data_IF_202413502089
#
_entry.id   IF_202413502089
#
_cell.length_a   1.000
_cell.length_b   1.000
_cell.length_c   1.000
_cell.angle_alpha   90.00
_cell.angle_beta   90.00
_cell.angle_gamma   90.00
#
_symmetry.space_group_name_H-M   'P 1'
#
loop_
_entity.id
_entity.type
_entity.pdbx_description
1 polymer ?
#
# COMPACT_ATOMS: atom_id res chain seq x y z
N UNK A 1 61.77 -4.11 21.91
CA UNK A 1 60.21 -5.15 22.03
C UNK A 1 59.40 -4.05 21.48
N UNK A 2 58.39 -4.40 20.53
CA UNK A 2 57.75 -3.73 19.80
C UNK A 2 56.23 -3.52 20.82
N UNK A 3 54.83 -2.88 20.17
CA UNK A 3 53.88 -3.17 20.15
C UNK A 3 53.01 -2.69 21.41
N UNK A 4 51.85 -1.87 21.75
CA UNK A 4 50.76 -1.46 20.57
C UNK A 4 50.13 -0.47 20.86
N UNK A 5 49.86 0.80 20.29
CA UNK A 5 49.30 1.86 20.67
C UNK A 5 47.80 1.45 20.41
N UNK A 6 46.37 1.53 20.61
CA UNK A 6 45.28 0.69 20.19
C UNK A 6 44.81 2.08 19.41
N UNK A 7 44.91 1.72 18.36
CA UNK A 7 43.84 2.73 17.54
C UNK A 7 42.52 2.35 17.49
N UNK A 8 41.95 3.19 17.87
CA UNK A 8 40.31 2.71 17.56
C UNK A 8 39.76 2.80 16.12
N UNK A 9 39.55 2.46 15.71
CA UNK A 9 39.20 2.00 14.03
C UNK A 9 37.75 3.37 14.29
N UNK A 10 37.40 4.53 13.83
CA UNK A 10 36.90 5.40 13.34
C UNK A 10 36.09 5.27 11.98
N UNK A 11 35.92 4.05 11.83
CA UNK A 11 35.82 3.03 10.55
C UNK A 11 34.59 1.96 11.21
N UNK A 12 33.71 2.42 12.14
CA UNK A 12 32.43 1.59 12.47
C UNK A 12 31.37 2.88 12.46
N UNK A 13 31.38 3.47 12.00
CA UNK A 13 30.16 4.47 12.20
C UNK A 13 29.98 4.81 10.57
N UNK A 14 30.85 4.18 9.75
CA UNK A 14 29.48 5.45 8.49
C UNK A 14 29.16 4.19 7.53
N UNK A 15 28.55 2.99 7.37
CA UNK A 15 28.59 1.11 6.86
C UNK A 15 26.78 1.46 7.26
N UNK A 16 26.76 1.36 8.47
CA UNK A 16 25.46 1.49 8.95
C UNK A 16 24.56 2.58 8.59
N UNK A 17 24.94 3.61 8.95
CA UNK A 17 24.03 5.15 8.03
C UNK A 17 24.07 5.26 7.09
N UNK A 18 24.91 4.67 6.19
CA UNK A 18 24.75 4.79 5.32
C UNK A 18 23.68 3.63 4.21
N UNK A 19 23.84 2.32 4.44
CA UNK A 19 22.79 1.43 4.49
C UNK A 19 21.60 1.92 4.86
N UNK A 20 21.13 2.57 6.08
CA UNK A 20 19.93 2.82 6.58
C UNK A 20 19.40 4.45 5.90
N UNK A 21 20.59 5.28 5.11
CA UNK A 21 19.83 6.56 4.44
C UNK A 21 19.74 5.99 2.62
N UNK A 22 20.13 4.63 2.02
CA UNK A 22 19.89 4.29 0.76
C UNK A 22 18.85 3.51 0.96
N UNK A 23 18.25 2.91 1.90
CA UNK A 23 17.16 1.67 2.50
C UNK A 23 15.83 3.24 2.43
N UNK A 24 16.35 4.43 3.39
CA UNK A 24 15.34 5.53 3.42
C UNK A 24 14.95 6.13 1.91
N UNK A 25 15.68 6.44 1.29
CA UNK A 25 15.62 6.56 0.11
C UNK A 25 14.86 5.81 -0.53
N UNK A 26 15.04 4.37 -0.60
CA UNK A 26 13.84 3.84 -1.58
C UNK A 26 12.52 3.53 -0.82
N UNK A 27 12.73 4.03 0.52
CA UNK A 27 11.18 3.99 0.86
C UNK A 27 10.59 5.38 1.53
N UNK A 28 11.30 6.74 0.57
CA UNK A 28 10.41 7.84 0.85
C UNK A 28 10.29 8.26 -0.84
N UNK A 29 8.91 8.96 -1.29
CA UNK A 29 8.04 9.13 -2.37
C UNK A 29 8.09 10.60 -2.12
N UNK A 30 7.71 10.79 -3.26
CA UNK A 30 7.42 12.22 -3.67
C UNK A 30 5.77 12.30 -3.43
N UNK A 31 4.53 13.25 -3.06
CA UNK A 31 3.05 12.92 -2.93
C UNK A 31 2.93 13.19 -4.90
N UNK A 32 3.53 14.61 -5.24
CA UNK A 32 2.86 14.58 -6.68
C UNK A 32 3.50 13.62 -7.37
N UNK A 33 4.72 12.39 -7.44
CA UNK A 33 4.54 11.70 -8.20
C UNK A 33 3.73 10.31 -7.71
N UNK A 34 3.13 10.17 -6.96
CA UNK A 34 2.66 9.19 -6.53
C UNK A 34 0.87 9.61 -7.02
N UNK A 35 0.76 10.89 -6.53
CA UNK A 35 -0.87 11.73 -7.37
C UNK A 35 -0.91 11.61 -8.72
N UNK A 36 0.21 11.57 -9.67
CA UNK A 36 0.43 11.57 -11.01
C UNK A 36 0.01 9.96 -11.00
N UNK A 37 0.88 9.15 -10.25
CA UNK A 37 0.40 7.50 -11.29
C UNK A 37 -0.79 7.23 -10.72
N UNK A 38 -1.55 7.53 -10.19
CA UNK A 38 -3.21 7.77 -9.67
C UNK A 38 -3.84 8.57 -10.28
N UNK A 39 -3.32 9.47 -10.97
CA UNK A 39 -4.55 10.44 -11.61
C UNK A 39 -4.79 11.45 -10.96
N UNK A 40 -4.73 11.53 -9.45
CA UNK A 40 -5.49 12.41 -8.72
C UNK A 40 -4.84 13.53 -8.46
N UNK A 41 -4.05 14.42 -9.17
CA UNK A 41 -3.15 15.61 -8.77
C UNK A 41 -4.05 16.47 -8.25
N UNK A 42 -4.84 16.61 -8.82
CA UNK A 42 -6.49 17.54 -7.99
C UNK A 42 -6.33 16.97 -6.42
N UNK A 43 -5.95 16.28 -5.69
CA UNK A 43 -5.71 16.33 -4.52
C UNK A 43 -4.06 16.69 -3.54
N UNK A 44 -3.82 17.23 -4.50
CA UNK A 44 -2.56 17.52 -3.63
C UNK A 44 -2.41 18.98 -2.33
N UNK A 45 -3.06 19.96 -2.58
CA UNK A 45 -3.00 20.90 -1.54
C UNK A 45 -3.97 20.47 -0.15
N UNK A 46 -4.85 19.66 -0.90
CA UNK A 46 -5.60 19.00 0.40
C UNK A 46 -4.95 17.83 1.18
N UNK A 47 -4.07 16.91 1.15
CA UNK A 47 -3.49 15.95 1.44
C UNK A 47 -1.91 16.61 1.66
N UNK A 48 -1.44 17.93 1.85
CA UNK A 48 -0.58 18.66 2.15
C UNK A 48 -0.89 19.68 3.66
N UNK A 49 -2.57 19.89 3.36
CA UNK A 49 -2.68 19.97 4.57
C UNK A 49 -3.22 19.47 5.60
N UNK A 50 -3.71 18.04 4.88
CA UNK A 50 -3.39 16.85 6.00
C UNK A 50 -2.47 16.65 6.65
N UNK A 51 -1.18 16.73 5.88
CA UNK A 51 0.14 16.28 6.59
C UNK A 51 0.25 17.58 7.43
N UNK A 52 -0.06 18.26 7.80
CA UNK A 52 0.22 19.54 8.99
C UNK A 52 -0.37 18.35 10.27
N UNK A 53 -0.83 18.09 10.38
CA UNK A 53 -1.53 16.66 12.00
C UNK A 53 -1.41 15.48 11.58
N UNK A 54 -0.18 14.77 11.07
CA UNK A 54 -0.47 13.77 10.60
C UNK A 54 0.52 13.06 12.00
N UNK A 55 0.86 13.52 13.60
CA UNK A 55 0.62 13.21 14.57
C UNK A 55 -0.09 12.74 15.65
N UNK A 56 -0.92 13.28 14.98
CA UNK A 56 -2.25 13.11 15.76
C UNK A 56 -3.71 12.36 14.62
N UNK A 57 -3.68 13.01 13.28
CA UNK A 57 -4.51 12.57 12.59
C UNK A 57 -3.77 11.70 11.22
N UNK A 58 -3.11 10.85 11.12
CA UNK A 58 -2.11 9.91 10.07
C UNK A 58 -3.18 9.88 8.88
N UNK A 59 -2.77 9.92 7.70
CA UNK A 59 -3.33 9.29 6.08
C UNK A 59 -2.61 8.53 5.86
N UNK A 60 -3.16 7.30 5.41
CA UNK A 60 -2.69 5.93 4.71
C UNK A 60 -3.17 6.75 3.19
N UNK A 61 -2.00 6.73 2.29
CA UNK A 61 -2.12 7.43 0.83
C UNK A 61 -1.57 5.95 -0.01
N UNK A 62 -2.41 5.35 -0.68
CA UNK A 62 -2.68 4.71 -1.74
C UNK A 62 -1.82 4.65 -3.16
N UNK A 63 -0.93 4.18 -3.38
CA UNK A 63 -0.04 4.47 -4.91
C UNK A 63 0.02 2.62 -5.52
N UNK A 64 -1.27 3.40 -6.55
CA UNK A 64 -1.66 2.10 -7.49
C UNK A 64 -0.74 1.64 -8.07
N UNK A 65 -0.23 0.40 -8.55
CA UNK A 65 0.61 -0.43 -9.40
C UNK A 65 -0.14 -1.00 -10.76
N UNK A 66 -0.42 -2.53 -9.93
CA UNK A 66 -0.51 -3.20 -10.85
C UNK A 66 -2.25 -3.53 -10.73
N UNK A 67 -3.39 -2.43 -10.90
CA UNK A 67 -4.52 -3.06 -10.49
C UNK A 67 -5.83 -3.15 -11.70
N UNK A 68 -5.14 -2.75 -12.94
CA UNK A 68 -5.66 -2.83 -14.13
C UNK A 68 -5.27 -4.93 -14.55
N UNK A 69 -4.43 -5.06 -14.13
CA UNK A 69 -4.02 -6.60 -14.29
C UNK A 69 -4.72 -7.47 -13.30
N UNK A 70 -4.54 -7.04 -12.40
CA UNK A 70 -5.43 -7.68 -10.98
C UNK A 70 -7.03 -7.65 -11.55
N UNK A 71 -8.06 -6.71 -11.50
CA UNK A 71 -9.27 -6.73 -12.24
C UNK A 71 -9.25 -7.58 -13.63
N UNK A 72 -7.99 -7.87 -14.40
CA UNK A 72 -8.05 -8.77 -15.21
C UNK A 72 -8.19 -10.57 -14.94
N UNK A 73 -7.46 -10.46 -13.82
CA UNK A 73 -7.52 -11.42 -12.52
C UNK A 73 -8.77 -11.79 -11.90
N UNK A 74 -9.16 -10.81 -11.65
CA UNK A 74 -10.87 -11.16 -10.79
C UNK A 74 -11.84 -11.83 -11.90
N UNK A 75 -11.54 -11.20 -13.31
CA UNK A 75 -12.41 -11.33 -14.26
C UNK A 75 -12.26 -12.90 -14.63
N UNK A 76 -11.14 -13.30 -15.02
CA UNK A 76 -10.61 -14.22 -15.31
C UNK A 76 -11.00 -15.39 -14.31
N UNK A 77 -10.61 -15.21 -12.89
CA UNK A 77 -10.88 -16.12 -12.42
C UNK A 77 -12.67 -16.25 -11.75
N UNK A 78 -13.84 -15.47 -11.98
CA UNK A 78 -15.28 -15.51 -12.23
C UNK A 78 -15.26 -16.61 -13.55
N UNK A 79 -14.90 -16.25 -14.78
CA UNK A 79 -14.88 -16.82 -15.63
C UNK A 79 -15.10 -18.82 -15.81
N UNK A 80 -13.67 -19.18 -14.69
CA UNK A 80 -12.95 -20.63 -14.88
C UNK A 80 -13.85 -20.56 -13.27
N UNK A 81 -14.30 -19.96 -12.67
CA UNK A 81 -15.69 -20.31 -11.53
C UNK A 81 -17.33 -21.13 -12.20
N UNK A 82 -17.08 -20.44 -13.03
CA UNK A 82 -18.63 -20.52 -14.26
C UNK A 82 -18.40 -21.76 -15.05
N UNK A 83 -17.16 -21.88 -15.51
CA UNK A 83 -16.91 -22.95 -16.42
C UNK A 83 -17.04 -24.74 -16.04
N UNK A 84 -17.60 -25.30 -17.24
CA UNK A 84 -17.84 -26.85 -16.57
C UNK A 84 -16.61 -27.60 -15.69
N UNK A 85 -17.29 -27.71 -14.42
CA UNK A 85 -16.45 -28.44 -13.87
C UNK A 85 -15.41 -27.83 -13.03
N UNK A 86 -15.97 -26.26 -13.31
CA UNK A 86 -15.26 -25.13 -12.45
C UNK A 86 -15.20 -24.91 -10.93
N UNK A 87 -14.27 -24.59 -10.39
CA UNK A 87 -14.35 -24.45 -8.78
C UNK A 87 -14.76 -23.47 -8.55
N UNK A 88 -15.94 -23.28 -7.45
CA UNK A 88 -16.59 -21.96 -7.15
C UNK A 88 -15.23 -21.30 -6.74
N UNK A 89 -15.37 -19.65 -6.57
CA UNK A 89 -14.47 -18.56 -6.06
C UNK A 89 -15.29 -19.27 -4.31
N UNK A 90 -14.81 -18.54 -3.65
CA UNK A 90 -14.72 -18.17 -1.78
C UNK A 90 -15.21 -17.11 -2.12
N UNK A 91 -15.81 -16.73 -0.82
CA UNK A 91 -16.67 -15.72 -0.23
C UNK A 91 -16.23 -14.42 -0.60
N UNK A 92 -16.51 -13.12 -1.15
CA UNK A 92 -15.70 -11.89 -1.59
C UNK A 92 -15.88 -10.89 -0.39
N UNK A 93 -14.75 -11.11 0.33
CA UNK A 93 -14.57 -9.81 0.81
C UNK A 93 -15.05 -8.35 0.64
N UNK A 94 -14.71 -7.67 -0.39
CA UNK A 94 -15.11 -6.55 -0.88
C UNK A 94 -16.30 -6.57 -1.57
N UNK A 95 -16.76 -7.19 -1.65
CA UNK A 95 -18.36 -7.37 -2.22
C UNK A 95 -18.63 -6.63 -3.07
N UNK A 96 -17.73 -6.79 -4.03
CA UNK A 96 -17.46 -6.18 -5.57
C UNK A 96 -18.79 -6.51 -6.64
N UNK A 97 -19.30 -5.57 -7.37
CA UNK A 97 -20.33 -6.54 -8.26
C UNK A 97 -19.62 -7.62 -9.30
N UNK A 98 -20.51 -8.48 -9.85
CA UNK A 98 -20.47 -9.29 -10.97
C UNK A 98 -19.65 -8.32 -12.05
N UNK A 99 -19.49 -7.42 -12.41
CA UNK A 99 -18.74 -6.77 -13.47
C UNK A 99 -17.83 -5.78 -12.63
N UNK A 100 -16.32 -6.08 -12.84
CA UNK A 100 -15.45 -5.57 -11.61
C UNK A 100 -14.94 -4.44 -13.09
N UNK A 101 -14.38 -3.38 -12.23
CA UNK A 101 -13.51 -2.33 -12.67
C UNK A 101 -12.58 -1.70 -12.16
N UNK A 102 -11.29 -0.65 -12.66
CA UNK A 102 -10.26 -0.19 -11.61
C UNK A 102 -10.43 0.53 -11.01
N UNK A 103 -11.54 1.35 -11.33
CA UNK A 103 -12.58 2.12 -10.13
C UNK A 103 -13.01 1.73 -8.81
N UNK A 104 -14.30 0.76 -9.31
CA UNK A 104 -14.72 0.15 -8.52
C UNK A 104 -14.01 -1.32 -7.31
N UNK A 105 -13.25 -1.90 -8.19
CA UNK A 105 -11.97 -2.22 -6.99
C UNK A 105 -11.55 -1.13 -6.08
N UNK A 106 -10.95 -0.10 -6.65
CA UNK A 106 -9.89 0.76 -5.87
C UNK A 106 -11.13 1.12 -4.84
N UNK A 107 -12.03 1.34 -5.24
CA UNK A 107 -13.06 2.25 -3.79
C UNK A 107 -13.52 1.10 -2.59
N UNK A 108 -13.69 -0.03 -3.16
CA UNK A 108 -14.20 -1.40 -2.33
C UNK A 108 -12.83 -1.43 -1.27
N UNK A 109 -11.30 -1.33 -1.76
CA UNK A 109 -10.20 -1.72 -0.80
C UNK A 109 -10.19 -0.49 0.30
N UNK A 110 -10.21 0.53 -0.79
CA UNK A 110 -10.50 2.03 0.53
C UNK A 110 -11.92 1.20 1.57
N UNK A 111 -13.02 1.32 1.32
CA UNK A 111 -13.85 0.52 1.86
C UNK A 111 -13.70 0.02 2.99
N UNK A 112 -13.23 -0.85 2.33
CA UNK A 112 -12.76 -2.13 3.22
C UNK A 112 -12.02 -2.06 4.70
N UNK A 113 -10.53 -1.34 3.85
CA UNK A 113 -9.40 -0.86 4.66
C UNK A 113 -10.15 0.28 5.86
N UNK A 114 -11.31 1.00 5.51
CA UNK A 114 -11.33 1.93 6.34
C UNK A 114 -12.17 2.15 7.91
N UNK A 115 -11.41 2.40 9.12
CA UNK A 115 -11.67 2.26 10.33
C UNK A 115 -13.34 3.21 10.20
N UNK A 116 -14.10 2.33 11.27
CA UNK A 116 -15.69 2.93 11.40
C UNK A 116 -15.50 4.33 12.11
N UNK A 117 -16.24 5.14 11.68
CA UNK A 117 -16.28 6.84 12.22
C UNK A 117 -15.02 7.44 11.46
N UNK A 118 -14.35 6.86 11.12
CA UNK A 118 -13.22 7.14 10.28
C UNK A 118 -14.01 8.68 9.13
N UNK A 119 -12.99 9.84 9.33
CA UNK A 119 -13.27 10.37 7.88
C UNK A 119 -13.16 9.94 6.05
N UNK A 120 -14.41 10.69 5.68
CA UNK A 120 -14.37 10.49 4.27
C UNK A 120 -12.86 9.86 3.74
N UNK A 121 -12.60 9.37 2.85
CA UNK A 121 -11.58 8.92 1.93
C UNK A 121 -11.74 10.01 0.47
N UNK A 122 -10.51 10.59 0.62
CA UNK A 122 -9.94 11.93 -0.43
C UNK A 122 -10.07 10.65 -1.98
N UNK A 123 -11.13 10.58 -2.87
CA UNK A 123 -10.85 9.91 -3.91
C UNK A 123 -10.32 8.31 -3.97
N UNK A 124 -9.46 7.75 -4.42
CA UNK A 124 -9.31 6.43 -4.41
C UNK A 124 -7.88 6.60 -3.81
N UNK A 125 -7.59 7.58 -3.66
CA UNK A 125 -5.58 7.77 -2.70
C UNK A 125 -5.56 7.95 -1.60
N UNK A 126 -6.41 8.32 -0.87
CA UNK A 126 -6.48 8.82 0.65
C UNK A 126 -7.30 8.36 1.26
N UNK A 127 -6.94 8.22 2.84
CA UNK A 127 -7.58 7.37 3.53
C UNK A 127 -7.15 7.80 4.67
N UNK A 128 -7.55 9.37 5.79
CA UNK A 128 -7.59 10.07 6.73
C UNK A 128 -8.38 9.04 7.68
N UNK A 129 -7.24 9.07 8.70
CA UNK A 129 -7.59 7.92 9.68
C UNK A 129 -6.99 8.99 11.15
N UNK A 130 -7.68 8.68 12.52
CA UNK A 130 -7.12 9.13 13.36
C UNK A 130 -5.72 8.51 13.92
N UNK A 131 -4.92 8.72 14.79
CA UNK A 131 -3.82 7.75 15.50
C UNK A 131 -4.53 6.61 16.30
N UNK A 132 -5.48 6.43 16.24
CA UNK A 132 -5.98 5.09 17.13
C UNK A 132 -6.94 4.51 16.15
N UNK A 133 -7.17 5.03 14.73
CA UNK A 133 -7.44 4.36 13.77
C UNK A 133 -6.75 3.27 12.88
N UNK A 134 -5.33 3.93 12.95
CA UNK A 134 -4.45 3.82 12.02
C UNK A 134 -3.67 2.68 12.13
N UNK A 135 -3.59 1.89 13.25
CA UNK A 135 -3.23 1.10 13.36
C UNK A 135 -4.11 -0.70 13.19
N UNK A 136 -5.03 -0.37 13.28
CA UNK A 136 -6.99 -0.84 12.88
C UNK A 136 -6.65 -0.65 11.04
N UNK A 137 -6.76 0.38 10.66
CA UNK A 137 -6.35 0.55 9.34
C UNK A 137 -5.85 -0.63 8.21
N UNK A 138 -4.04 -0.21 8.56
CA UNK A 138 -2.87 -1.13 8.57
C UNK A 138 -3.02 -2.77 8.30
N UNK A 139 -3.98 -3.06 9.95
CA UNK A 139 -4.38 -4.43 10.29
C UNK A 139 -5.21 -4.94 9.01
N UNK A 140 -6.32 -4.30 8.98
CA UNK A 140 -7.09 -4.80 8.18
C UNK A 140 -6.59 -5.13 6.53
N UNK A 141 -6.27 -4.35 6.15
CA UNK A 141 -5.29 -4.07 4.65
C UNK A 141 -4.16 -5.44 4.59
N UNK A 142 -3.48 -5.78 6.23
CA UNK A 142 -3.32 -6.93 5.97
C UNK A 142 -3.42 -7.76 6.09
N UNK A 143 -4.77 -8.31 6.79
CA UNK A 143 -5.88 -9.87 6.89
C UNK A 143 -6.53 -9.88 5.06
N UNK A 144 -6.64 -8.85 4.39
CA UNK A 144 -7.07 -8.70 2.82
C UNK A 144 -5.53 -9.38 2.23
N UNK A 145 -4.77 -9.60 2.96
CA UNK A 145 -3.58 -9.63 1.43
C UNK A 145 -4.04 -11.75 1.77
N UNK A 146 -4.16 -12.13 3.11
CA UNK A 146 -4.51 -13.34 3.30
C UNK A 146 -5.62 -13.99 3.19
N UNK A 147 -6.84 -13.10 2.57
CA UNK A 147 -7.95 -13.55 2.59
C UNK A 147 -8.12 -14.84 1.35
N UNK A 148 -8.97 -15.94 1.89
CA UNK A 148 -8.56 -16.43 0.20
C UNK A 148 -9.75 -16.67 -0.71
N UNK A 149 -10.60 -15.31 -0.99
CA UNK A 149 -10.60 -14.94 -2.25
C UNK A 149 -9.74 -14.08 -3.28
N UNK A 150 -8.77 -13.40 -2.64
CA UNK A 150 -7.94 -12.98 -2.89
C UNK A 150 -6.95 -14.05 -3.08
N UNK A 151 -6.38 -14.67 -2.33
CA UNK A 151 -5.04 -15.78 -2.33
C UNK A 151 -5.67 -16.60 -4.22
N UNK A 152 -6.91 -16.86 -3.90
CA UNK A 152 -7.39 -17.94 -5.21
C UNK A 152 -7.40 -16.65 -6.56
N UNK A 153 -7.34 -14.75 -6.41
CA UNK A 153 -7.62 -14.17 -7.52
C UNK A 153 -6.22 -14.42 -8.04
N UNK A 154 -5.03 -14.27 -6.72
CA UNK A 154 -3.59 -14.19 -7.33
C UNK A 154 -3.08 -15.55 -7.74
N UNK A 155 -2.93 -16.72 -7.82
CA UNK A 155 -3.42 -17.87 -8.35
C UNK A 155 -3.54 -18.15 -9.82
N UNK A 156 -4.91 -17.79 -9.65
CA UNK A 156 -5.70 -17.33 -11.33
C UNK A 156 -4.50 -16.22 -12.04
N UNK A 157 -3.95 -14.97 -11.84
CA UNK A 157 -2.67 -14.29 -12.64
C UNK A 157 -1.71 -14.42 -12.97
N UNK A 158 -1.71 -14.30 -14.04
CA UNK A 158 -0.10 -14.67 -15.05
C UNK A 158 0.37 -13.80 -16.11
N UNK A 159 0.91 -12.80 -15.84
CA UNK A 159 1.92 -12.82 -14.95
C UNK A 159 1.47 -12.42 -13.52
N UNK A 160 2.13 -12.60 -12.21
CA UNK A 160 2.31 -12.44 -10.93
C UNK A 160 2.32 -10.34 -10.91
N UNK A 161 1.38 -9.77 -10.47
CA UNK A 161 1.20 -8.52 -10.98
C UNK A 161 1.31 -8.07 -9.30
N UNK A 162 1.86 -8.43 -8.44
CA UNK A 162 1.72 -8.04 -7.04
C UNK A 162 2.91 -7.03 -7.34
N UNK A 163 3.34 -6.13 -6.16
CA UNK A 163 1.89 -5.67 -5.55
C UNK A 163 0.86 -4.88 -5.98
N UNK A 164 -0.23 -4.79 -5.80
CA UNK A 164 -1.36 -3.90 -6.48
C UNK A 164 -1.62 -2.43 -6.28
N UNK A 165 -0.73 -2.54 -4.65
CA UNK A 165 -0.74 -0.95 -4.17
C UNK A 165 0.25 -1.26 -3.13
N UNK A 166 1.32 0.39 -3.04
CA UNK A 166 2.42 0.48 -2.14
C UNK A 166 1.33 1.85 -0.94
N UNK A 167 1.49 1.42 0.36
CA UNK A 167 0.96 2.57 1.20
C UNK A 167 2.20 3.39 1.84
N UNK A 168 1.96 4.64 1.80
CA UNK A 168 2.62 5.51 2.49
C UNK A 168 2.13 6.34 3.67
N UNK A 169 2.85 7.10 4.21
CA UNK A 169 1.98 8.01 5.44
C UNK A 169 2.91 9.74 4.98
N UNK A 170 2.55 10.49 5.10
CA UNK A 170 3.05 12.04 4.85
C UNK A 170 3.97 11.82 5.83
N UNK A 171 4.96 13.03 5.55
CA UNK A 171 6.01 13.65 6.15
C UNK A 171 5.49 14.97 6.84
N UNK A 172 5.32 14.73 8.35
CA UNK A 172 4.20 16.05 8.90
C UNK A 172 5.14 17.71 8.14
N UNK A 173 4.31 18.31 7.50
CA UNK A 173 4.78 19.86 6.90
C UNK A 173 5.41 19.63 5.48
N UNK A 174 5.49 18.28 4.94
CA UNK A 174 6.52 18.02 3.89
C UNK A 174 5.52 17.50 2.62
N UNK A 175 6.30 17.17 1.41
CA UNK A 175 5.59 17.12 0.15
C UNK A 175 5.92 15.50 -0.24
N UNK A 176 6.50 14.77 0.90
CA UNK A 176 7.17 13.82 1.00
C UNK A 176 6.44 12.64 1.67
N UNK A 177 6.16 11.44 1.56
CA UNK A 177 5.26 10.30 1.89
C UNK A 177 6.40 9.05 2.76
N UNK A 178 6.67 9.03 3.66
CA UNK A 178 7.19 7.44 4.10
C UNK A 178 6.17 6.39 3.29
N UNK A 179 7.13 5.17 3.42
CA UNK A 179 6.17 3.77 3.01
C UNK A 179 5.89 3.19 4.68
N UNK A 180 4.73 2.97 4.46
CA UNK A 180 3.66 2.48 5.62
C UNK A 180 4.30 1.10 6.00
N UNK A 181 4.82 0.44 5.14
CA UNK A 181 4.77 -1.31 4.94
C UNK A 181 5.93 -1.04 4.43
N UNK A 182 6.91 -2.58 5.16
CA UNK A 182 8.03 -3.40 4.58
C UNK A 182 7.33 -3.95 2.91
N UNK A 183 8.10 -3.30 1.66
CA UNK A 183 7.95 -4.17 0.69
C UNK A 183 8.78 -5.52 0.49
N UNK A 184 7.69 -6.88 0.48
CA UNK A 184 8.32 -8.04 0.42
C UNK A 184 7.36 -8.99 -1.21
N UNK A 185 8.22 -9.87 -1.66
CA UNK A 185 8.02 -10.45 -2.98
C UNK A 185 6.71 -10.99 -2.37
N UNK A 186 5.57 -11.01 -3.85
CA UNK A 186 4.24 -12.01 -3.50
C UNK A 186 3.95 -11.35 -2.29
N UNK A 187 3.39 -9.92 -2.33
CA UNK A 187 2.71 -9.45 -1.35
C UNK A 187 0.88 -8.33 -2.00
N UNK A 188 -0.04 -8.46 -1.83
CA UNK A 188 -1.04 -7.99 -1.99
C UNK A 188 -0.35 -6.31 -2.15
N UNK A 189 0.02 -5.82 -1.00
CA UNK A 189 0.30 -4.37 -0.85
C UNK A 189 2.21 -4.29 -0.73
N UNK A 190 2.88 -3.45 -1.02
CA UNK A 190 3.86 -3.09 -0.74
C UNK A 190 4.29 -2.64 0.37
#
# INVERSE_FOLDING_TARGET
>A
MTEVEPIYSALAVRDEEVDSAIDAAKNTALLEDVLKANGEEHLYDKIVELSAHVEDEPSVIFCWQNVEVFVQAIQAAQAQAVAPGGLPLPANPLALPGAVNVQNFKEAVLEYGRAEGAAARLDTTCLPCSQAQFGQVMFTLHELEVEPWIQRIIAVGVPNSLPIACFYVPRPRSNTLDMATQQRPNRLFG
#
